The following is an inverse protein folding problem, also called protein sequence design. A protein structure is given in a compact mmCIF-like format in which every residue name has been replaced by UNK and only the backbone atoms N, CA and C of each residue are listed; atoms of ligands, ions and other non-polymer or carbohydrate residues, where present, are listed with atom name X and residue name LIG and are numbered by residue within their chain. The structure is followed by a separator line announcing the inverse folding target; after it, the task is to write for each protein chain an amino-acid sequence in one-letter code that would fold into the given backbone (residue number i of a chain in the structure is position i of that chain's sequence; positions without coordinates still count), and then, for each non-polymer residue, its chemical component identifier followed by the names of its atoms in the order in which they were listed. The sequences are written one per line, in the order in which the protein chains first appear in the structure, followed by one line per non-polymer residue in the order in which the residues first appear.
data_IF_350308478076
#
_entry.id   IF_350308478076
#
_cell.length_a   1.000
_cell.length_b   1.000
_cell.length_c   1.000
_cell.angle_alpha   90.00
_cell.angle_beta   90.00
_cell.angle_gamma   90.00
#
_symmetry.space_group_name_H-M   'P 1'
#
loop_
_entity.id
_entity.type
_entity.pdbx_description
1 polymer ?
#
# COMPACT_ATOMS: atom_id res chain seq x y z
N UNK A 1 37.08 3.54 -15.66
CA UNK A 1 36.65 4.99 -15.44
C UNK A 1 35.43 5.38 -14.92
N UNK A 2 35.26 5.81 -14.03
CA UNK A 2 34.14 6.01 -13.00
C UNK A 2 32.82 7.18 -13.58
N UNK A 3 31.83 6.30 -14.10
CA UNK A 3 30.68 7.19 -14.69
C UNK A 3 30.50 8.10 -13.96
N UNK A 4 30.29 8.19 -12.52
CA UNK A 4 30.20 9.41 -11.57
C UNK A 4 30.89 10.68 -12.16
N UNK A 5 32.41 10.30 -11.91
CA UNK A 5 33.26 11.33 -12.58
C UNK A 5 33.61 12.18 -13.69
N UNK A 6 32.77 11.58 -14.72
CA UNK A 6 32.36 11.77 -15.95
C UNK A 6 30.89 12.91 -16.05
N UNK A 7 30.27 12.64 -15.36
CA UNK A 7 28.63 13.46 -14.67
C UNK A 7 29.12 14.36 -14.03
N UNK A 8 30.32 14.48 -13.35
CA UNK A 8 30.09 15.96 -12.91
C UNK A 8 31.01 16.71 -13.97
N UNK A 9 32.29 16.15 -14.35
CA UNK A 9 33.04 16.93 -15.37
C UNK A 9 32.09 17.53 -16.32
N UNK A 10 31.19 16.72 -17.08
CA UNK A 10 30.18 17.50 -17.88
C UNK A 10 29.26 18.64 -17.47
N UNK A 11 28.75 18.61 -16.28
CA UNK A 11 28.10 19.77 -15.25
C UNK A 11 28.70 20.65 -14.93
N UNK A 12 30.27 20.44 -14.90
CA UNK A 12 30.84 21.88 -14.26
C UNK A 12 31.19 22.46 -16.11
N UNK A 13 31.59 21.66 -16.86
CA UNK A 13 31.62 22.76 -18.42
C UNK A 13 30.68 23.14 -18.47
N UNK A 14 29.34 22.25 -18.36
CA UNK A 14 28.00 23.03 -19.16
C UNK A 14 27.25 24.28 -18.32
N UNK A 15 28.33 24.58 -16.79
CA UNK A 15 28.25 25.76 -15.90
C UNK A 15 28.48 26.86 -16.73
N UNK A 16 30.15 26.60 -16.96
CA UNK A 16 31.33 27.65 -17.05
C UNK A 16 30.93 28.13 -18.65
N UNK A 17 30.18 27.56 -19.11
CA UNK A 17 29.75 27.63 -21.01
C UNK A 17 28.20 28.63 -21.02
N UNK A 18 27.68 28.38 -19.99
CA UNK A 18 26.42 28.86 -19.29
C UNK A 18 26.67 30.74 -18.67
N UNK A 19 27.77 30.27 -17.80
CA UNK A 19 28.55 31.28 -17.02
C UNK A 19 28.59 32.80 -18.01
N UNK A 20 29.54 32.43 -19.10
CA UNK A 20 30.17 32.89 -20.27
C UNK A 20 29.28 33.21 -21.36
N UNK A 21 27.98 32.38 -21.41
CA UNK A 21 26.98 33.04 -22.26
C UNK A 21 26.34 34.07 -21.29
N UNK A 22 26.11 34.11 -20.25
CA UNK A 22 25.63 34.94 -19.16
C UNK A 22 26.01 36.62 -19.16
N UNK A 23 27.14 36.47 -19.10
CA UNK A 23 27.88 37.57 -19.30
C UNK A 23 28.01 38.55 -20.04
N UNK A 24 27.33 38.08 -21.67
CA UNK A 24 26.99 38.62 -22.92
C UNK A 24 25.63 39.30 -23.16
N UNK A 25 24.83 39.11 -22.29
CA UNK A 25 23.34 39.19 -22.11
C UNK A 25 23.01 39.91 -21.13
N UNK A 26 23.03 41.06 -21.19
CA UNK A 26 22.21 41.67 -19.90
C UNK A 26 21.17 43.21 -20.24
N UNK A 27 19.86 42.52 -20.30
CA UNK A 27 19.01 43.78 -19.98
C UNK A 27 18.41 43.09 -18.65
N UNK A 28 18.02 44.14 -17.92
CA UNK A 28 17.82 44.07 -16.40
C UNK A 28 16.68 43.25 -15.80
N UNK A 29 15.58 43.55 -17.08
CA UNK A 29 14.49 42.54 -17.07
C UNK A 29 14.74 40.85 -17.24
N UNK A 30 15.25 40.81 -17.60
CA UNK A 30 15.48 38.95 -17.93
C UNK A 30 16.07 38.48 -16.84
N UNK A 31 17.03 38.74 -16.06
CA UNK A 31 17.78 38.28 -14.91
C UNK A 31 16.90 38.25 -13.64
N UNK A 32 16.11 39.42 -13.51
CA UNK A 32 14.76 38.73 -12.42
C UNK A 32 13.96 37.75 -12.74
N UNK A 33 13.33 38.06 -13.89
CA UNK A 33 12.66 36.54 -13.99
C UNK A 33 13.16 35.09 -13.88
N UNK A 34 14.64 35.30 -14.48
CA UNK A 34 15.31 33.88 -14.31
C UNK A 34 15.45 33.48 -12.65
N UNK A 35 16.13 35.08 -11.81
CA UNK A 35 15.80 34.56 -10.43
C UNK A 35 14.61 34.00 -9.98
N UNK A 36 13.33 34.45 -9.85
CA UNK A 36 12.63 34.15 -9.56
C UNK A 36 12.02 32.54 -10.38
N UNK A 37 12.24 32.39 -11.55
CA UNK A 37 12.36 30.93 -11.75
C UNK A 37 13.03 29.91 -11.45
N UNK A 38 14.46 30.17 -10.83
CA UNK A 38 14.96 29.41 -10.27
C UNK A 38 14.63 29.37 -8.22
N UNK A 39 14.38 30.70 -8.14
CA UNK A 39 13.65 30.32 -6.96
C UNK A 39 12.07 29.60 -6.88
N UNK A 40 11.49 29.41 -7.66
CA UNK A 40 10.34 28.74 -7.86
C UNK A 40 10.79 27.18 -7.87
N UNK A 41 11.49 26.65 -8.73
CA UNK A 41 12.43 25.25 -8.97
C UNK A 41 12.41 24.90 -7.89
N UNK A 42 13.75 25.79 -6.97
CA UNK A 42 14.56 24.89 -5.76
C UNK A 42 13.35 24.89 -4.56
N UNK A 43 12.50 25.64 -4.25
CA UNK A 43 10.80 25.36 -3.58
C UNK A 43 10.54 23.90 -4.17
N UNK A 44 10.53 23.59 -5.26
CA UNK A 44 10.14 22.03 -5.71
C UNK A 44 11.25 20.93 -5.47
N UNK A 45 12.19 21.16 -5.57
CA UNK A 45 13.05 20.07 -4.91
C UNK A 45 12.78 19.37 -4.04
N UNK A 46 12.69 17.74 -4.33
CA UNK A 46 12.51 17.05 -3.08
C UNK A 46 14.12 16.83 -2.63
N UNK A 47 14.40 16.90 -1.36
CA UNK A 47 15.28 16.69 -0.92
C UNK A 47 15.75 14.99 -0.64
N UNK A 48 14.34 14.25 -0.71
CA UNK A 48 14.24 12.91 -0.17
C UNK A 48 13.51 12.27 -1.59
N UNK A 49 13.49 11.01 -1.60
CA UNK A 49 12.63 10.29 -2.14
C UNK A 49 11.50 10.67 -1.95
N UNK A 50 10.21 10.92 -2.64
CA UNK A 50 9.23 10.80 -2.63
C UNK A 50 8.10 9.59 -2.07
N UNK A 51 9.02 8.15 -2.62
CA UNK A 51 8.40 7.45 -2.06
C UNK A 51 9.69 7.37 -0.61
N UNK A 52 8.31 6.26 0.51
CA UNK A 52 9.11 5.79 1.87
C UNK A 52 10.50 5.04 1.76
N UNK A 53 11.48 4.77 2.09
CA UNK A 53 12.43 3.75 2.23
C UNK A 53 12.07 2.75 2.24
N UNK A 54 10.91 2.14 3.12
CA UNK A 54 10.05 0.73 3.80
C UNK A 54 9.03 0.27 2.45
N UNK A 55 9.09 1.55 1.44
CA UNK A 55 7.90 1.37 0.39
C UNK A 55 7.37 0.16 -0.14
N UNK A 56 6.75 -0.89 -0.35
CA UNK A 56 6.73 -2.65 -0.69
C UNK A 56 5.47 -2.89 -1.58
N UNK A 57 4.46 -2.21 -0.88
CA UNK A 57 3.33 -2.47 -1.26
C UNK A 57 2.23 -1.47 -2.36
N UNK A 58 2.13 -1.78 -3.81
CA UNK A 58 1.67 -1.17 -4.79
C UNK A 58 0.29 -1.27 -4.87
N UNK A 59 -0.74 -0.27 -5.35
CA UNK A 59 -1.60 -0.11 -6.41
C UNK A 59 -1.02 -1.27 -7.70
N UNK A 60 -2.05 -1.92 -8.29
CA UNK A 60 -1.68 -2.11 -9.68
C UNK A 60 -1.63 -0.97 -10.54
N UNK A 61 -0.57 -0.96 -11.75
CA UNK A 61 -0.56 0.16 -12.68
C UNK A 61 -1.69 0.11 -13.35
N UNK A 62 -2.43 1.35 -13.37
CA UNK A 62 -3.51 1.58 -14.68
C UNK A 62 -3.40 0.98 -16.48
N UNK A 63 -2.72 0.75 -16.59
CA UNK A 63 -1.84 -0.15 -17.20
C UNK A 63 -2.11 -1.22 -17.71
N UNK A 64 -2.21 -1.83 -15.95
CA UNK A 64 -2.66 -3.32 -16.74
C UNK A 64 -3.93 -3.70 -16.22
N UNK A 65 -4.31 -2.93 -15.49
CA UNK A 65 -5.76 -2.57 -14.71
C UNK A 65 -6.92 -2.78 -16.23
N UNK A 66 -6.15 -1.87 -17.32
CA UNK A 66 -7.20 -1.16 -19.42
C UNK A 66 -7.15 -2.88 -19.72
N UNK A 67 -6.17 -3.71 -19.24
CA UNK A 67 -6.09 -5.35 -19.73
C UNK A 67 -6.90 -6.12 -19.45
N UNK A 68 -7.35 -6.10 -17.96
CA UNK A 68 -7.76 -6.86 -17.24
C UNK A 68 -8.25 -6.44 -15.96
N UNK A 69 -9.51 -5.48 -15.92
CA UNK A 69 -9.75 -4.90 -14.94
C UNK A 69 -9.96 -5.79 -14.08
N UNK A 70 -10.69 -6.89 -14.45
CA UNK A 70 -11.31 -7.84 -13.19
C UNK A 70 -10.71 -9.02 -12.74
N UNK A 71 -9.28 -9.05 -13.16
CA UNK A 71 -8.07 -9.73 -13.13
C UNK A 71 -7.17 -9.26 -11.51
N UNK A 72 -7.67 -7.72 -11.64
CA UNK A 72 -6.82 -7.63 -9.88
C UNK A 72 -7.91 -6.91 -8.91
N UNK A 73 -8.97 -7.26 -9.33
CA UNK A 73 -10.01 -7.10 -8.07
C UNK A 73 -10.33 -8.41 -7.72
N UNK A 74 -10.21 -9.12 -6.38
CA UNK A 74 -10.52 -9.71 -5.56
C UNK A 74 -11.79 -10.23 -5.82
N UNK A 75 -11.77 -11.59 -5.89
CA UNK A 75 -13.19 -12.78 -6.28
C UNK A 75 -14.09 -12.91 -4.64
N UNK A 76 -12.53 -13.54 -3.91
CA UNK A 76 -13.09 -14.37 -2.26
C UNK A 76 -12.92 -13.41 -1.31
N UNK A 77 -11.55 -13.01 -0.85
CA UNK A 77 -11.29 -12.21 0.13
C UNK A 77 -10.45 -11.30 -0.08
N UNK A 78 -10.88 -10.25 0.26
CA UNK A 78 -9.86 -8.97 0.44
C UNK A 78 -8.85 -8.72 1.41
N UNK A 79 -8.18 -8.28 1.31
CA UNK A 79 -6.70 -8.39 2.36
C UNK A 79 -5.87 -6.92 2.51
N UNK A 80 -5.76 -6.55 2.77
CA UNK A 80 -5.32 -5.32 2.91
C UNK A 80 -6.49 -3.62 2.64
N UNK A 81 -6.03 -2.58 2.65
CA UNK A 81 -6.78 -1.56 2.68
C UNK A 81 -7.03 -0.98 0.82
N UNK A 82 -6.92 -2.00 0.32
CA UNK A 82 -6.73 -1.28 -1.28
C UNK A 82 -8.19 -1.97 -2.36
N UNK A 83 -8.46 -2.90 -1.98
CA UNK A 83 -9.88 -3.53 -2.43
C UNK A 83 -10.79 -3.19 -1.39
N UNK A 84 -11.23 -2.14 -0.29
CA UNK A 84 -12.34 -2.09 0.48
C UNK A 84 -13.07 -1.39 -0.41
N UNK A 85 -14.38 -1.95 -1.14
CA UNK A 85 -15.80 -1.89 -0.90
C UNK A 85 -16.11 -0.71 -1.84
N UNK A 86 -14.99 0.24 -2.08
CA UNK A 86 -15.89 1.40 -2.88
C UNK A 86 -16.24 0.95 -4.59
N UNK A 87 -18.02 1.23 -4.42
CA UNK A 87 -18.90 0.66 -5.37
C UNK A 87 -18.68 1.53 -6.85
N UNK A 88 -18.22 1.33 -8.14
CA UNK A 88 -17.68 2.00 -9.02
C UNK A 88 -19.35 1.86 -9.51
N UNK A 89 -19.80 3.60 -10.10
CA UNK A 89 -21.03 4.22 -10.69
C UNK A 89 -21.22 3.13 -12.15
N UNK A 90 -22.48 2.08 -11.99
CA UNK A 90 -22.49 1.59 -13.00
C UNK A 90 -22.49 -0.30 -12.77
N UNK A 91 -22.29 -0.65 -11.39
CA UNK A 91 -22.03 -1.86 -10.77
C UNK A 91 -22.96 -2.74 -11.37
N UNK A 92 -22.44 -4.00 -12.31
CA UNK A 92 -23.38 -4.88 -12.80
C UNK A 92 -23.63 -5.91 -11.79
N UNK A 93 -24.82 -6.60 -11.82
CA UNK A 93 -25.24 -7.82 -10.64
C UNK A 93 -23.84 -8.67 -10.64
N UNK A 94 -23.11 -8.83 -11.45
CA UNK A 94 -22.01 -9.58 -11.12
C UNK A 94 -21.14 -9.33 -10.59
N UNK A 95 -20.92 -7.56 -10.49
CA UNK A 95 -20.13 -6.92 -9.03
C UNK A 95 -21.10 -6.55 -8.04
N UNK A 96 -22.29 -6.76 -7.59
CA UNK A 96 -22.65 -6.71 -6.70
C UNK A 96 -22.41 -8.26 -5.81
N UNK A 97 -22.64 -8.98 -6.71
CA UNK A 97 -22.32 -10.57 -6.09
C UNK A 97 -21.19 -11.04 -5.51
N UNK A 98 -20.18 -10.36 -6.25
CA UNK A 98 -18.64 -10.24 -5.66
C UNK A 98 -18.73 -9.58 -4.45
N UNK A 99 -19.17 -8.19 -4.53
CA UNK A 99 -19.18 -7.54 -3.40
C UNK A 99 -19.62 -8.19 -2.52
N UNK A 100 -20.74 -8.67 -2.40
CA UNK A 100 -21.46 -9.51 -1.36
C UNK A 100 -20.63 -10.57 -0.87
N UNK A 101 -20.05 -11.32 -1.68
CA UNK A 101 -19.26 -12.40 -1.24
C UNK A 101 -18.03 -11.91 -0.37
N UNK A 102 -17.35 -10.77 -1.06
CA UNK A 102 -16.76 -9.88 -0.31
C UNK A 102 -16.98 -9.80 0.96
N UNK A 103 -18.06 -9.53 1.34
CA UNK A 103 -18.64 -8.42 2.69
C UNK A 103 -19.20 -10.08 3.46
N UNK A 104 -19.73 -11.08 2.92
CA UNK A 104 -19.39 -12.09 3.70
C UNK A 104 -17.97 -12.80 3.92
N UNK A 105 -16.96 -12.72 3.29
CA UNK A 105 -15.68 -13.04 3.76
C UNK A 105 -14.94 -12.49 4.66
N UNK A 106 -15.68 -11.03 4.76
CA UNK A 106 -15.22 -10.14 6.15
C UNK A 106 -15.84 -10.94 7.15
N UNK A 107 -17.19 -11.73 7.37
CA UNK A 107 -17.70 -12.23 8.54
C UNK A 107 -17.11 -13.33 8.74
N UNK A 108 -16.47 -14.30 8.19
CA UNK A 108 -15.70 -15.23 8.06
C UNK A 108 -14.13 -14.78 9.04
N UNK A 109 -13.25 -14.05 8.25
CA UNK A 109 -12.27 -13.37 8.74
C UNK A 109 -12.68 -12.98 10.32
N UNK A 110 -13.71 -12.33 11.11
CA UNK A 110 -13.85 -12.25 12.28
C UNK A 110 -13.74 -13.86 13.25
N UNK A 111 -15.03 -14.72 12.24
CA UNK A 111 -14.56 -15.71 13.09
C UNK A 111 -13.44 -16.63 13.28
N UNK A 112 -12.46 -16.24 12.11
CA UNK A 112 -11.35 -16.95 11.94
C UNK A 112 -10.42 -16.28 13.66
N UNK A 113 -10.40 -15.14 13.68
CA UNK A 113 -9.89 -14.32 14.77
C UNK A 113 -10.54 -15.20 16.02
N UNK A 114 -11.53 -15.08 16.08
CA UNK A 114 -12.30 -16.06 17.24
C UNK A 114 -11.63 -18.13 17.34
N UNK A 115 -11.60 -17.98 16.30
CA UNK A 115 -11.33 -19.67 16.18
C UNK A 115 -9.31 -19.79 16.90
N UNK A 116 -9.19 -18.31 16.43
CA UNK A 116 -7.74 -18.33 16.65
C UNK A 116 -7.38 -18.26 18.37
N UNK A 117 -8.37 -17.01 19.13
CA UNK A 117 -8.18 -16.82 20.20
C UNK A 117 -8.73 -18.06 21.47
N UNK A 118 -9.82 -18.35 20.91
CA UNK A 118 -10.45 -19.60 21.88
C UNK A 118 -9.61 -21.14 22.26
N UNK A 119 -8.72 -21.04 21.21
CA UNK A 119 -7.47 -22.41 21.16
C UNK A 119 -6.73 -22.47 22.35
N UNK A 120 -6.25 -21.51 23.25
CA UNK A 120 -5.47 -21.39 24.21
C UNK A 120 -4.97 -20.07 24.65
N UNK A 121 -5.42 -18.80 25.21
CA UNK A 121 -4.98 -17.79 25.08
C UNK A 121 -3.98 -17.78 26.14
N UNK A 122 -2.69 -17.92 25.88
CA UNK A 122 -1.81 -17.29 26.69
C UNK A 122 -2.00 -16.08 27.32
N UNK A 123 -1.25 -15.97 28.74
CA UNK A 123 -1.09 -14.30 28.90
C UNK A 123 -0.36 -13.13 27.57
N UNK A 124 0.14 -13.64 26.73
CA UNK A 124 0.90 -13.17 25.33
C UNK A 124 -0.01 -13.58 23.99
N UNK A 125 -1.35 -14.30 24.18
CA UNK A 125 -1.94 -14.60 22.91
C UNK A 125 -3.35 -14.43 23.01
N UNK A 126 -3.70 -13.00 23.58
CA UNK A 126 -5.37 -12.43 23.38
C UNK A 126 -5.07 -11.45 22.73
N UNK A 127 -6.55 -10.74 22.84
CA UNK A 127 -6.55 -9.57 21.66
C UNK A 127 -5.80 -8.50 22.01
N UNK A 128 -5.77 -7.95 23.02
CA UNK A 128 -5.07 -7.03 23.84
C UNK A 128 -3.84 -6.70 23.28
N UNK A 129 -2.58 -8.14 23.76
CA UNK A 129 -2.06 -8.03 22.72
C UNK A 129 -1.53 -8.12 21.87
N UNK A 130 -2.47 -8.66 20.60
CA UNK A 130 -2.39 -8.36 19.29
C UNK A 130 -2.80 -6.76 18.70
N UNK A 131 -4.21 -6.37 19.65
CA UNK A 131 -3.98 -4.65 19.24
C UNK A 131 -3.02 -3.79 19.71
N UNK A 132 -2.23 -4.21 20.93
CA UNK A 132 -1.04 -3.49 21.30
C UNK A 132 0.21 -3.88 20.38
N UNK A 133 0.48 -4.46 19.95
CA UNK A 133 1.72 -5.10 19.07
C UNK A 133 1.63 -4.56 17.54
N UNK A 134 0.07 -4.40 16.97
CA UNK A 134 -0.29 -3.98 15.94
C UNK A 134 -0.31 -2.43 15.63
N UNK A 135 -0.75 -1.89 16.95
CA UNK A 135 -0.65 -0.42 17.25
C UNK A 135 1.10 0.08 17.55
N UNK A 136 1.62 -0.38 17.88
CA UNK A 136 3.36 0.47 17.76
C UNK A 136 3.77 0.26 16.37
N UNK A 137 3.26 -1.13 15.85
CA UNK A 137 4.27 -1.62 13.97
C UNK A 137 3.19 -0.54 13.48
N UNK A 138 2.21 0.34 13.44
CA UNK A 138 1.09 0.46 12.62
C UNK A 138 1.87 1.62 11.93
N UNK A 139 2.38 2.84 12.52
CA UNK A 139 3.52 3.87 11.40
C UNK A 139 4.34 2.93 10.26
N UNK A 140 5.06 2.05 10.69
CA UNK A 140 5.60 1.29 9.84
C UNK A 140 5.04 0.52 9.14
N UNK A 141 4.15 -0.11 8.79
CA UNK A 141 3.08 -0.56 8.04
C UNK A 141 2.23 0.56 7.08
N UNK A 142 2.06 1.68 7.61
CA UNK A 142 1.74 2.25 6.67
C UNK A 142 2.80 2.73 5.40
N UNK A 143 3.96 3.09 6.37
CA UNK A 143 5.31 3.21 5.19
C UNK A 143 5.48 2.10 4.20
N UNK A 144 4.95 0.98 4.56
CA UNK A 144 4.93 0.09 3.81
C UNK A 144 4.47 0.40 2.06
N UNK A 145 3.21 1.33 2.07
CA UNK A 145 2.32 0.99 1.10
C UNK A 145 2.76 2.36 0.53
N UNK A 146 2.63 2.20 -1.10
CA UNK A 146 2.74 3.64 -1.91
C UNK A 146 2.02 4.54 -2.07
N UNK A 147 1.07 4.10 -1.41
CA UNK A 147 -0.62 5.28 -1.18
C UNK A 147 -0.61 5.63 0.14
N UNK A 148 -0.91 7.06 0.48
CA UNK A 148 -1.65 7.16 2.01
C UNK A 148 -2.88 6.46 1.93
N UNK A 149 -2.51 5.77 2.78
CA UNK A 149 -3.77 5.39 3.48
C UNK A 149 -4.75 5.89 4.21
N UNK A 150 -6.22 6.01 3.69
CA UNK A 150 -7.37 6.88 4.33
C UNK A 150 -8.02 6.43 5.59
N UNK A 151 -7.76 5.37 5.84
CA UNK A 151 -8.02 4.64 7.02
C UNK A 151 -7.17 5.50 8.65
N UNK A 152 -8.32 5.87 9.47
CA UNK A 152 -7.86 5.89 10.46
C UNK A 152 -7.36 5.34 11.22
N UNK A 153 -6.50 5.57 12.16
CA UNK A 153 -5.50 4.30 13.06
C UNK A 153 -6.05 3.09 13.44
N UNK A 154 -7.74 3.37 13.94
CA UNK A 154 -7.83 2.44 15.06
C UNK A 154 -8.50 1.57 13.34
N UNK A 155 -9.27 2.42 12.65
CA UNK A 155 -9.56 0.98 11.49
C UNK A 155 -8.19 0.25 10.77
N UNK A 156 -7.18 0.63 10.60
CA UNK A 156 -5.75 0.52 10.22
C UNK A 156 -5.70 -0.72 10.85
N UNK A 157 -5.54 -0.68 12.18
CA UNK A 157 -4.77 -1.58 13.04
C UNK A 157 -6.49 -2.86 13.42
N UNK A 158 -7.52 -2.51 13.48
CA UNK A 158 -8.76 -3.59 13.41
C UNK A 158 -8.56 -4.13 11.60
N UNK A 159 -8.33 -3.60 10.95
CA UNK A 159 -7.86 -4.23 9.66
C UNK A 159 -6.94 -5.35 9.18
N UNK A 160 -5.54 -4.84 10.09
CA UNK A 160 -4.29 -5.63 10.22
C UNK A 160 -4.37 -6.60 11.11
N UNK A 161 -4.93 -6.74 12.08
CA UNK A 161 -5.31 -7.63 13.19
C UNK A 161 -6.38 -8.83 12.10
N UNK A 162 -7.16 -8.30 12.00
CA UNK A 162 -8.59 -9.26 11.34
C UNK A 162 -7.38 -10.35 10.33
N UNK A 163 -7.32 -9.48 9.44
CA UNK A 163 -6.80 -9.66 8.21
C UNK A 163 -5.43 -11.02 8.65
N UNK A 164 -4.21 -10.35 9.07
CA UNK A 164 -3.14 -11.01 10.01
C UNK A 164 -3.82 -12.31 10.56
N UNK A 165 -4.61 -12.21 11.42
CA UNK A 165 -4.64 -13.77 12.60
C UNK A 165 -5.73 -14.23 11.21
N UNK A 166 -6.86 -14.07 10.34
CA UNK A 166 -7.46 -14.97 9.48
C UNK A 166 -6.30 -15.28 8.31
N UNK A 167 -5.57 -14.93 7.92
CA UNK A 167 -4.22 -15.89 7.39
C UNK A 167 -3.79 -16.92 8.14
N UNK A 168 -3.36 -16.62 9.03
CA UNK A 168 -2.48 -17.03 10.52
C UNK A 168 -3.38 -18.48 10.29
N UNK A 169 -4.57 -18.26 10.91
CA UNK A 169 -5.54 -19.29 11.31
C UNK A 169 -6.00 -20.29 9.58
N UNK A 170 -5.95 -19.62 8.95
CA UNK A 170 -6.21 -20.36 7.35
C UNK A 170 -5.15 -20.88 7.25
N UNK A 171 -4.01 -21.15 7.34
CA UNK A 171 -2.66 -22.22 7.10
C UNK A 171 -2.75 -22.41 8.13
N UNK A 172 -2.62 -22.24 9.72
CA UNK A 172 -2.81 -23.64 10.49
C UNK A 172 -4.02 -24.56 10.35
N UNK A 173 -4.83 -24.39 9.86
CA UNK A 173 -5.88 -25.17 9.30
C UNK A 173 -5.71 -25.93 7.92
N UNK A 174 -5.65 -24.85 7.18
CA UNK A 174 -4.47 -26.02 6.10
C UNK A 174 -3.48 -26.93 6.30
N UNK A 175 -2.82 -26.99 7.01
CA UNK A 175 -1.42 -27.42 7.30
C UNK A 175 -2.07 -28.71 8.72
N UNK A 176 -3.15 -28.83 8.92
CA UNK A 176 -3.85 -29.70 9.76
C UNK A 176 -2.82 -29.68 11.23
N UNK A 177 -2.48 -28.35 12.15
CA UNK A 177 -1.93 -27.87 12.88
C UNK A 177 -3.16 -27.33 13.68
N UNK A 178 -4.02 -27.38 13.23
CA UNK A 178 -5.88 -26.87 13.37
C UNK A 178 -6.79 -27.72 13.15
N UNK A 179 -8.24 -28.32 13.77
CA UNK A 179 -8.86 -29.09 13.87
C UNK A 179 -10.08 -28.19 12.40
N UNK A 180 -9.99 -28.56 11.52
CA UNK A 180 -11.40 -27.86 10.72
C UNK A 180 -12.49 -28.24 11.00
N UNK A 181 -13.09 -27.73 11.21
CA UNK A 181 -14.83 -28.19 11.62
C UNK A 181 -15.33 -28.77 10.58
N UNK A 182 -16.14 -29.26 10.42
CA UNK A 182 -17.14 -29.97 8.94
C UNK A 182 -17.82 -28.34 8.67
N UNK A 183 -18.19 -27.77 9.47
CA UNK A 183 -18.60 -26.40 9.08
C UNK A 183 -18.05 -25.42 8.38
N UNK A 184 -16.85 -25.58 8.50
CA UNK A 184 -15.69 -24.23 8.57
C UNK A 184 -16.10 -23.75 6.85
N UNK A 185 -16.34 -22.45 6.70
CA UNK A 185 -16.58 -22.37 5.86
C UNK A 185 -15.77 -21.99 4.47
N UNK A 186 -14.55 -21.14 4.67
CA UNK A 186 -13.10 -21.72 3.80
C UNK A 186 -13.05 -22.65 3.20
N UNK A 187 -12.93 -23.94 3.73
CA UNK A 187 -13.13 -25.44 3.27
C UNK A 187 -14.08 -26.51 2.67
N UNK A 188 -15.40 -25.52 2.86
CA UNK A 188 -16.80 -25.84 2.26
C UNK A 188 -16.95 -25.02 1.14
N UNK A 189 -16.11 -23.87 0.73
CA UNK A 189 -16.23 -22.86 -0.58
C UNK A 189 -15.51 -23.68 -1.71
N UNK A 190 -17.02 -23.43 -2.66
CA UNK A 190 -17.00 -24.24 -4.23
C UNK A 190 -16.15 -22.65 -4.40
N UNK A 191 -14.17 -23.43 -5.04
CA UNK A 191 -13.30 -22.24 -5.15
C UNK A 191 -13.34 -22.62 -6.75
N UNK A 192 -14.16 -23.08 -7.86
CA UNK A 192 -14.54 -23.20 -9.19
C UNK A 192 -15.83 -22.52 -9.52
#
# INVERSE_FOLDING_TARGET
MNILRVKESLLQKCLEEWQTAREQATNNTTLDQLRELVSCIRGKLLPKSPLPSQCCIFRIPISMRVLSENAFVPKVVSIGPFHSGKTNPGATEADQKKKKNLEAMERVKWWYLHCLLDRSPTPETNLDCFIKAITDMEPGCRECYAEQISLSSDEFVEMMVVDGCFIIELFRKYTSMAPTGEDDPVSNMSWT
#
